data_IF_408055070363
#
_entry.id   IF_408055070363
#
_cell.length_a   1.000
_cell.length_b   1.000
_cell.length_c   1.000
_cell.angle_alpha   90.00
_cell.angle_beta   90.00
_cell.angle_gamma   90.00
#
_symmetry.space_group_name_H-M   'P 1'
#
loop_
_entity.id
_entity.type
_entity.pdbx_description
1 polymer ?
#
# COMPACT_ATOMS: atom_id res chain seq x y z
N UNK A 1 25.64 12.00 -0.61
CA UNK A 1 25.19 11.40 1.33
C UNK A 1 24.53 10.20 0.73
N UNK A 2 24.14 9.43 1.83
CA UNK A 2 23.74 8.03 1.86
C UNK A 2 22.20 8.27 2.11
N UNK A 3 21.21 7.24 1.37
CA UNK A 3 19.84 7.59 1.32
C UNK A 3 19.56 7.71 3.10
N UNK A 4 18.49 8.79 3.06
CA UNK A 4 17.97 8.79 4.34
C UNK A 4 16.92 7.63 4.67
N UNK A 5 17.19 6.84 5.41
CA UNK A 5 16.17 5.72 6.03
C UNK A 5 15.10 6.33 7.18
N UNK A 6 13.91 5.93 7.31
CA UNK A 6 12.95 5.84 8.10
C UNK A 6 12.41 4.98 8.28
N UNK A 7 11.54 4.94 9.85
CA UNK A 7 10.71 3.21 9.90
C UNK A 7 9.44 4.05 10.13
N UNK A 8 9.09 5.49 9.82
CA UNK A 8 7.76 6.10 9.48
C UNK A 8 6.69 5.45 8.28
N UNK A 9 7.66 5.18 7.42
CA UNK A 9 6.95 4.26 6.14
C UNK A 9 6.59 2.85 6.59
N UNK A 10 6.97 2.51 7.35
CA UNK A 10 6.54 1.11 7.86
C UNK A 10 5.44 0.77 8.30
N UNK A 11 4.31 0.26 7.25
CA UNK A 11 3.11 -0.41 7.97
C UNK A 11 2.68 -1.22 9.18
N UNK A 12 3.63 -1.98 9.73
CA UNK A 12 3.61 -2.57 10.58
C UNK A 12 3.59 -1.86 11.77
N UNK A 13 4.63 -0.41 12.09
CA UNK A 13 5.11 0.31 12.96
C UNK A 13 3.71 1.20 13.35
N UNK A 14 2.41 1.06 12.88
CA UNK A 14 1.52 2.17 13.16
C UNK A 14 -0.12 1.40 12.61
N UNK A 15 -0.27 0.58 11.97
CA UNK A 15 -1.31 -0.15 11.84
C UNK A 15 -2.49 -0.60 13.24
N UNK A 16 -3.35 -0.03 13.30
CA UNK A 16 -4.17 -0.61 14.36
C UNK A 16 -4.49 -2.45 14.10
N UNK A 17 -5.16 -2.68 15.73
CA UNK A 17 -5.26 -3.64 16.08
C UNK A 17 -6.59 -4.73 15.56
N UNK A 18 -6.87 -5.77 15.56
CA UNK A 18 -8.22 -5.90 14.93
C UNK A 18 -8.99 -6.11 13.46
N UNK A 19 -10.24 -6.41 13.74
CA UNK A 19 -10.98 -6.46 11.80
C UNK A 19 -10.40 -5.35 11.41
N UNK A 20 -9.75 -6.19 10.30
CA UNK A 20 -9.78 -4.61 8.52
C UNK A 20 -11.49 -4.04 8.29
N UNK A 21 -11.40 -2.84 8.07
CA UNK A 21 -12.92 -2.21 7.56
C UNK A 21 -12.68 -3.37 6.27
N UNK A 22 -14.01 -3.06 6.27
CA UNK A 22 -14.64 -3.87 4.64
C UNK A 22 -14.36 -3.07 3.70
N UNK A 23 -13.94 -2.20 3.65
CA UNK A 23 -13.60 -0.84 2.41
C UNK A 23 -12.32 -0.39 3.30
N UNK A 24 -11.36 0.00 2.16
CA UNK A 24 -9.54 0.45 1.99
C UNK A 24 -9.16 1.21 1.09
N UNK A 25 -8.94 2.31 1.52
CA UNK A 25 -8.58 3.37 0.17
C UNK A 25 -6.82 2.73 0.13
N UNK A 26 -6.05 2.41 -1.18
CA UNK A 26 -4.84 1.95 -0.92
C UNK A 26 -4.52 2.67 -1.88
N UNK A 27 -3.08 3.63 -1.67
CA UNK A 27 -2.33 4.36 -2.95
C UNK A 27 -1.13 3.44 -3.17
N UNK A 28 -0.85 3.47 -4.21
CA UNK A 28 0.24 2.80 -4.80
C UNK A 28 1.01 3.08 -5.90
N UNK A 29 2.36 3.64 -5.99
CA UNK A 29 3.28 4.14 -7.28
C UNK A 29 3.30 3.02 -8.29
N UNK A 30 3.45 2.04 -7.63
CA UNK A 30 3.18 1.00 -8.50
C UNK A 30 2.29 0.30 -9.57
N UNK A 31 2.14 -0.17 -10.39
CA UNK A 31 1.40 -0.76 -11.18
C UNK A 31 0.97 -2.02 -11.20
N UNK A 32 -0.46 -2.24 -11.17
CA UNK A 32 -0.40 -3.64 -11.46
C UNK A 32 -1.21 -4.52 -10.07
N UNK A 33 -0.96 -5.72 -9.75
CA UNK A 33 -1.86 -6.54 -8.84
C UNK A 33 -1.67 -7.03 -7.43
N UNK A 34 -0.58 -5.87 -7.08
CA UNK A 34 0.01 -5.68 -5.88
C UNK A 34 -1.19 -6.09 -4.49
N UNK A 35 -2.33 -5.26 -4.72
CA UNK A 35 -3.42 -5.70 -3.80
C UNK A 35 -3.98 -6.95 -3.92
N UNK A 36 -3.86 -7.50 -4.74
CA UNK A 36 -5.03 -8.95 -5.18
C UNK A 36 -4.92 -9.86 -4.07
N UNK A 37 -3.38 -10.16 -3.76
CA UNK A 37 -3.80 -11.48 -2.69
C UNK A 37 -4.18 -10.74 -1.59
N UNK A 38 -4.51 -9.71 -1.10
CA UNK A 38 -5.08 -9.62 0.02
C UNK A 38 -6.31 -9.04 -0.02
N UNK A 39 -6.74 -8.44 -0.95
CA UNK A 39 -8.59 -8.16 -0.90
C UNK A 39 -9.15 -9.00 -2.05
N UNK A 40 -10.32 -9.25 -1.73
CA UNK A 40 -10.97 -10.15 -2.71
C UNK A 40 -11.65 -9.17 -3.97
N UNK A 41 -11.46 -7.75 -3.54
CA UNK A 41 -11.74 -6.93 -4.81
C UNK A 41 -10.75 -5.42 -4.44
N UNK A 42 -10.40 -5.53 -5.84
CA UNK A 42 -9.42 -4.06 -6.11
C UNK A 42 -9.86 -3.79 -7.51
N UNK A 43 -10.48 -1.92 -6.93
CA UNK A 43 -10.55 -1.43 -8.13
C UNK A 43 -9.53 -0.17 -8.15
N UNK A 44 -9.23 0.01 -9.14
CA UNK A 44 -8.12 1.33 -9.36
C UNK A 44 -9.64 2.61 -9.78
N UNK A 45 -9.42 3.58 -9.04
CA UNK A 45 -10.10 4.67 -8.98
C UNK A 45 -9.64 5.50 -10.37
N UNK A 46 -8.38 5.67 -9.35
CA UNK A 46 -7.88 7.10 -10.42
C UNK A 46 -6.41 6.61 -10.35
N UNK A 47 -6.25 7.56 -11.34
CA UNK A 47 -4.58 7.90 -11.69
C UNK A 47 -4.34 9.65 -11.42
N UNK A 48 -3.43 9.50 -10.77
CA UNK A 48 -3.19 11.28 -10.64
C UNK A 48 -1.78 11.50 -11.28
N UNK A 49 -1.10 12.34 -12.31
CA UNK A 49 -0.57 12.28 -12.58
C UNK A 49 0.65 13.44 -11.96
N UNK A 50 2.11 13.35 -11.64
CA UNK A 50 3.01 14.07 -10.90
C UNK A 50 3.86 13.93 -11.57
N UNK A 51 4.26 15.23 -12.60
CA UNK A 51 5.03 15.47 -13.38
C UNK A 51 6.87 15.67 -12.47
N UNK A 52 6.67 16.30 -11.29
CA UNK A 52 7.69 16.94 -10.26
C UNK A 52 8.59 15.23 -9.88
N UNK A 53 8.23 14.50 -9.94
CA UNK A 53 8.80 13.21 -9.77
C UNK A 53 9.97 12.81 -10.31
N UNK A 54 11.33 12.18 -10.32
CA UNK A 54 12.15 12.47 -11.17
C UNK A 54 12.56 11.06 -11.69
N UNK A 55 11.51 9.39 -11.25
CA UNK A 55 11.23 7.94 -11.40
C UNK A 55 10.30 8.30 -12.26
N UNK A 56 10.35 6.96 -13.69
CA UNK A 56 8.98 7.18 -14.26
C UNK A 56 8.04 6.17 -13.41
N UNK A 57 8.13 5.39 -12.67
CA UNK A 57 7.46 4.44 -11.73
C UNK A 57 6.81 5.53 -11.02
N UNK A 58 7.31 6.53 -10.55
CA UNK A 58 6.50 7.30 -9.71
C UNK A 58 5.38 8.71 -9.98
N UNK A 59 6.08 8.68 -11.15
CA UNK A 59 5.01 9.70 -12.66
C UNK A 59 3.38 9.82 -12.33
N UNK A 60 2.76 8.27 -11.51
CA UNK A 60 1.39 7.77 -11.87
C UNK A 60 1.63 7.81 -10.14
N UNK A 61 0.48 8.52 -8.82
CA UNK A 61 -0.48 8.20 -8.07
C UNK A 61 -1.29 7.49 -8.31
N UNK A 62 -1.79 6.29 -8.02
CA UNK A 62 -2.72 5.37 -8.05
C UNK A 62 -3.28 5.27 -6.50
N UNK A 63 -4.51 5.45 -6.92
CA UNK A 63 -5.42 5.57 -6.02
C UNK A 63 -6.66 4.29 -6.22
N UNK A 64 -6.56 3.26 -5.30
CA UNK A 64 -7.41 1.91 -5.11
C UNK A 64 -8.37 2.10 -4.14
N UNK A 65 -9.72 1.00 -4.76
CA UNK A 65 -10.53 1.11 -3.56
C UNK A 65 -10.70 -0.82 -3.25
N UNK A 66 -10.18 -0.97 -2.46
CA UNK A 66 -10.13 -2.64 -1.99
C UNK A 66 -11.03 -2.82 -1.05
N UNK A 67 -11.26 -4.01 -1.40
CA UNK A 67 -12.74 -4.29 -1.07
C UNK A 67 -12.87 -6.03 -0.22
N UNK A 68 -13.37 -6.08 1.02
CA UNK A 68 -13.16 -7.86 1.10
C UNK A 68 -11.86 -8.63 1.55
N UNK A 69 -11.14 -7.48 2.70
CA UNK A 69 -10.04 -8.35 3.32
C UNK A 69 -10.38 -9.15 3.69
N UNK A 70 -8.65 -9.91 3.11
CA UNK A 70 -8.98 -11.40 3.46
C UNK A 70 -8.29 -12.01 4.91
N UNK A 71 -8.08 -11.24 5.72
CA UNK A 71 -7.26 -11.00 6.86
C UNK A 71 -7.32 -9.85 7.64
N UNK A 72 -6.88 -10.10 8.98
CA UNK A 72 -7.80 -8.87 10.06
C UNK A 72 -5.73 -7.76 9.85
N UNK A 73 -6.02 -7.40 10.82
CA UNK A 73 -4.66 -5.91 11.03
C UNK A 73 -3.16 -7.01 11.83
N UNK A 74 -3.53 -7.80 12.18
CA UNK A 74 -2.57 -8.73 12.75
C UNK A 74 -1.71 -9.22 12.03
N UNK A 75 -2.69 -9.91 11.08
CA UNK A 75 -2.02 -11.16 9.97
C UNK A 75 -1.38 -10.06 8.72
N UNK A 76 -1.78 -8.82 8.49
CA UNK A 76 -1.58 -7.68 7.82
C UNK A 76 0.04 -7.30 8.14
N UNK A 77 -0.23 -7.25 9.54
CA UNK A 77 1.42 -6.84 10.60
C UNK A 77 2.43 -7.87 9.89
N UNK A 78 1.71 -9.06 9.74
CA UNK A 78 2.88 -10.05 9.55
C UNK A 78 3.70 -10.35 8.00
N UNK A 79 2.13 -10.57 7.18
CA UNK A 79 2.66 -10.14 6.19
C UNK A 79 3.64 -9.37 5.33
N UNK A 80 3.75 -8.09 6.40
CA UNK A 80 4.38 -6.29 5.89
C UNK A 80 5.81 -6.64 6.69
N UNK A 81 5.98 -7.50 8.05
CA UNK A 81 7.00 -7.31 8.73
C UNK A 81 8.18 -7.66 7.96
N UNK A 82 8.57 -8.32 6.69
CA UNK A 82 9.52 -8.71 5.96
C UNK A 82 9.84 -7.62 5.05
N UNK A 83 8.90 -6.92 4.36
CA UNK A 83 8.93 -5.81 3.56
C UNK A 83 9.74 -4.35 3.80
N UNK A 84 10.04 -4.40 5.31
CA UNK A 84 10.89 -3.39 5.48
C UNK A 84 11.76 -2.54 4.13
N UNK A 85 11.91 -3.04 3.15
CA UNK A 85 12.96 -2.34 2.75
C UNK A 85 12.24 -2.04 0.93
N UNK A 86 10.82 -2.44 1.28
CA UNK A 86 10.58 -2.09 -0.57
C UNK A 86 9.96 -0.60 -0.82
#
# INVERSE_FOLDING_TARGET
>A
MPKAFSYHRNYYSWTPSGEMPNTVIALSYQVGEFFNPYFGKVTLVKSIYNPYLDNEEELHQRIYICKNPKQNFEKMKDLFKHRIFE
#
